data_IF_221902096004
#
_entry.id   IF_221902096004
#
_cell.length_a   1.000
_cell.length_b   1.000
_cell.length_c   1.000
_cell.angle_alpha   90.00
_cell.angle_beta   90.00
_cell.angle_gamma   90.00
#
_symmetry.space_group_name_H-M   'P 1'
#
loop_
_entity.id
_entity.type
_entity.pdbx_description
1 polymer ?
#
# COMPACT_ATOMS: atom_id res chain seq x y z
N UNK A 1 19.00 -27.70 -6.69
CA UNK A 1 17.20 -28.04 -7.57
C UNK A 1 17.35 -26.64 -8.47
N UNK A 2 17.21 -26.33 -9.71
CA UNK A 2 16.57 -24.99 -10.00
C UNK A 2 14.81 -24.68 -9.69
N UNK A 3 14.89 -23.77 -9.12
CA UNK A 3 13.66 -23.32 -8.74
C UNK A 3 12.65 -22.41 -10.04
N UNK A 4 11.89 -23.02 -9.93
CA UNK A 4 10.90 -22.51 -11.33
C UNK A 4 10.53 -20.83 -11.26
N UNK A 5 10.67 -20.27 -12.39
CA UNK A 5 10.64 -18.62 -12.50
C UNK A 5 9.51 -17.92 -11.42
N UNK A 6 8.69 -18.58 -11.70
CA UNK A 6 7.32 -18.04 -11.11
C UNK A 6 7.70 -18.57 -9.16
N UNK A 7 8.35 -19.32 -8.78
CA UNK A 7 8.83 -19.42 -7.78
C UNK A 7 9.72 -18.45 -6.88
N UNK A 8 10.55 -17.78 -8.01
CA UNK A 8 11.49 -17.03 -7.93
C UNK A 8 10.93 -15.79 -7.85
N UNK A 9 10.14 -15.60 -8.39
CA UNK A 9 9.05 -13.76 -8.37
C UNK A 9 8.04 -13.98 -7.20
N UNK A 10 7.32 -15.32 -6.75
CA UNK A 10 7.09 -15.42 -5.40
C UNK A 10 8.27 -15.31 -4.17
N UNK A 11 9.35 -16.00 -4.37
CA UNK A 11 10.01 -15.59 -2.83
C UNK A 11 10.98 -13.93 -3.09
N UNK A 12 11.02 -13.40 -3.89
CA UNK A 12 10.90 -11.75 -4.09
C UNK A 12 9.50 -11.05 -3.78
N UNK A 13 8.65 -11.28 -3.82
CA UNK A 13 7.39 -10.66 -3.45
C UNK A 13 7.20 -11.03 -1.89
N UNK A 14 7.61 -12.18 -1.03
CA UNK A 14 7.68 -12.07 -0.26
C UNK A 14 8.44 -11.27 0.86
N UNK A 15 9.93 -11.26 0.10
CA UNK A 15 10.60 -10.63 0.49
C UNK A 15 11.02 -9.52 0.96
N UNK A 16 10.31 -8.82 -0.20
CA UNK A 16 10.35 -7.19 -0.12
C UNK A 16 8.52 -6.78 0.47
N UNK A 17 8.44 -7.71 1.05
CA UNK A 17 7.60 -7.11 2.59
C UNK A 17 6.16 -7.40 2.06
N UNK A 18 6.00 -6.95 0.91
CA UNK A 18 4.31 -7.89 0.19
C UNK A 18 3.76 -8.84 0.51
N UNK A 19 4.20 -9.68 0.81
CA UNK A 19 3.59 -10.86 1.36
C UNK A 19 3.59 -11.93 -0.38
N UNK A 20 2.22 -12.38 -0.43
CA UNK A 20 1.80 -12.94 -1.92
C UNK A 20 0.85 -11.75 -2.52
N UNK A 21 1.75 -11.23 -2.73
CA UNK A 21 0.55 -10.03 -3.19
C UNK A 21 0.05 -10.32 -4.93
N UNK A 22 -1.07 -10.86 -5.05
CA UNK A 22 -1.22 -11.47 -6.55
C UNK A 22 -1.24 -10.91 -7.37
N UNK A 23 -0.91 -9.16 -7.89
CA UNK A 23 -1.14 -8.61 -8.91
C UNK A 23 0.85 -8.58 -9.20
N UNK A 24 1.48 -9.01 -8.44
CA UNK A 24 3.44 -9.03 -8.78
C UNK A 24 3.14 -10.46 -9.20
N UNK A 25 2.66 -11.54 -8.55
CA UNK A 25 2.58 -12.84 -8.93
C UNK A 25 2.21 -13.13 -10.41
N UNK A 26 1.07 -12.88 -10.71
CA UNK A 26 -0.26 -13.04 -12.01
C UNK A 26 0.65 -11.82 -13.08
N UNK A 27 1.28 -10.96 -13.20
CA UNK A 27 1.29 -9.80 -13.88
C UNK A 27 3.59 -9.64 -14.49
N UNK A 28 4.08 -10.32 -13.35
CA UNK A 28 5.37 -10.55 -13.68
C UNK A 28 5.97 -11.14 -14.45
N UNK A 29 6.82 -11.39 -15.60
CA UNK A 29 7.13 -12.65 -15.82
C UNK A 29 8.78 -13.02 -16.21
N UNK A 30 9.19 -11.72 -15.53
CA UNK A 30 10.56 -11.72 -14.87
C UNK A 30 10.93 -11.49 -13.18
N UNK A 31 11.97 -12.00 -12.50
CA UNK A 31 11.97 -11.79 -11.45
C UNK A 31 12.13 -10.17 -11.36
N UNK A 32 13.02 -9.37 -12.27
CA UNK A 32 13.13 -7.89 -12.18
C UNK A 32 12.12 -7.55 -12.49
N UNK A 33 11.27 -7.84 -13.20
CA UNK A 33 9.81 -7.01 -13.71
C UNK A 33 9.18 -7.55 -12.26
N UNK A 34 9.16 -8.41 -11.44
CA UNK A 34 9.04 -8.42 -10.12
C UNK A 34 9.23 -7.94 -8.85
N UNK A 35 10.53 -7.04 -9.37
CA UNK A 35 11.08 -6.25 -8.23
C UNK A 35 10.93 -4.76 -8.39
N UNK A 36 11.04 -4.54 -9.86
CA UNK A 36 10.33 -3.04 -10.29
C UNK A 36 8.72 -2.38 -9.71
N UNK A 37 7.88 -4.07 -9.99
CA UNK A 37 6.64 -3.70 -9.98
C UNK A 37 6.41 -3.37 -8.43
N UNK A 38 7.15 -4.19 -7.09
CA UNK A 38 7.18 -4.26 -5.86
C UNK A 38 8.16 -2.45 -5.45
N UNK A 39 8.74 -2.02 -6.39
CA UNK A 39 9.49 -1.23 -6.02
C UNK A 39 8.01 0.41 -6.37
N UNK A 40 7.81 0.04 -7.45
CA UNK A 40 6.91 0.97 -7.79
C UNK A 40 5.07 1.02 -6.66
N UNK A 41 5.01 -0.17 -5.85
CA UNK A 41 3.98 0.15 -4.91
C UNK A 41 4.79 -0.08 -3.53
N UNK A 42 6.59 0.51 -3.43
CA UNK A 42 6.92 0.86 -2.01
C UNK A 42 7.13 2.52 -2.28
N UNK A 43 6.22 3.03 -3.36
CA UNK A 43 6.30 4.57 -3.31
C UNK A 43 5.79 5.20 -2.34
N UNK A 44 6.29 6.32 -2.15
CA UNK A 44 5.34 7.34 -0.99
C UNK A 44 3.52 7.16 -0.90
N UNK A 45 3.28 7.14 0.44
CA UNK A 45 1.51 7.15 0.52
C UNK A 45 1.42 8.60 0.19
N UNK A 46 0.44 8.86 -0.86
CA UNK A 46 0.28 10.12 -1.10
C UNK A 46 -0.40 10.89 0.70
N UNK A 47 -0.29 12.30 0.72
CA UNK A 47 -0.68 13.01 2.04
C UNK A 47 -2.08 12.99 1.54
N UNK A 48 -2.94 12.86 2.54
CA UNK A 48 -4.11 12.93 2.85
C UNK A 48 -4.22 14.44 2.24
N UNK A 49 -4.85 14.62 1.71
CA UNK A 49 -5.58 15.77 0.68
C UNK A 49 -6.63 16.64 2.04
N UNK A 50 -7.40 15.77 1.97
CA UNK A 50 -8.74 15.71 3.10
C UNK A 50 -8.49 15.82 4.50
N UNK A 51 -7.16 15.97 4.92
CA UNK A 51 -6.69 16.16 6.63
C UNK A 51 -6.87 17.73 6.99
N UNK A 52 -7.79 18.40 7.43
CA UNK A 52 -7.84 19.72 7.09
C UNK A 52 -6.81 19.87 9.05
N UNK A 53 -5.97 20.56 9.43
CA UNK A 53 -5.73 20.85 11.07
C UNK A 53 -6.66 21.45 11.53
N UNK A 54 -7.12 20.70 12.45
CA UNK A 54 -8.59 22.02 12.96
C UNK A 54 -7.84 23.36 13.51
N UNK A 55 -7.99 24.66 13.59
CA UNK A 55 -8.03 25.96 13.79
C UNK A 55 -7.93 25.86 15.13
N UNK A 56 -8.86 25.74 16.01
CA UNK A 56 -9.08 25.46 17.33
C UNK A 56 -9.88 23.84 18.23
N UNK A 57 -10.26 23.97 19.38
CA UNK A 57 -10.02 22.71 19.92
C UNK A 57 -11.46 22.56 20.10
N UNK A 58 -12.59 23.59 19.66
CA UNK A 58 -13.70 23.29 19.63
C UNK A 58 -14.23 22.31 18.16
N UNK A 59 -13.47 22.71 17.13
CA UNK A 59 -13.19 22.32 15.80
C UNK A 59 -12.73 21.29 16.07
N UNK A 60 -11.47 20.72 16.94
CA UNK A 60 -10.92 19.66 16.96
C UNK A 60 -12.47 18.28 17.58
N UNK A 61 -13.39 18.82 17.93
CA UNK A 61 -14.74 17.97 18.75
C UNK A 61 -15.62 17.80 17.66
N UNK A 62 -15.64 18.51 17.11
CA UNK A 62 -16.73 18.15 15.64
C UNK A 62 -16.75 16.57 15.36
N UNK A 63 -17.59 15.84 14.91
CA UNK A 63 -17.29 14.57 15.00
C UNK A 63 -16.81 14.32 13.41
N UNK A 64 -16.92 15.41 12.65
CA UNK A 64 -16.22 15.27 11.24
C UNK A 64 -14.68 15.27 11.43
N UNK A 65 -14.26 16.36 12.38
CA UNK A 65 -12.77 16.24 12.29
C UNK A 65 -11.87 14.83 12.85
N UNK A 66 -13.06 14.53 13.80
CA UNK A 66 -12.62 12.98 14.54
C UNK A 66 -12.60 11.97 13.97
N UNK A 67 -13.74 12.03 12.78
CA UNK A 67 -13.79 10.49 11.67
C UNK A 67 -12.77 10.74 10.42
N UNK A 68 -12.13 12.25 9.98
CA UNK A 68 -11.47 12.36 9.27
C UNK A 68 -10.37 11.45 8.95
N UNK A 69 -9.72 11.33 10.31
CA UNK A 69 -8.16 10.25 10.03
C UNK A 69 -9.02 8.80 10.09
N UNK A 70 -9.91 8.14 10.58
CA UNK A 70 -10.07 6.99 10.49
C UNK A 70 -10.59 6.59 9.20
N UNK A 71 -11.48 7.63 8.35
CA UNK A 71 -11.88 7.44 7.14
C UNK A 71 -10.48 7.53 6.07
N UNK A 72 -9.72 8.19 6.34
CA UNK A 72 -8.52 7.83 5.09
C UNK A 72 -7.82 7.14 5.47
N UNK A 73 -7.79 6.62 6.76
CA UNK A 73 -7.45 5.26 7.17
C UNK A 73 -8.03 3.55 6.39
N UNK A 74 -8.82 3.87 6.48
CA UNK A 74 -10.28 2.77 5.91
C UNK A 74 -9.94 3.24 4.26
N UNK A 75 -9.84 4.21 3.85
CA UNK A 75 -9.91 4.38 2.33
C UNK A 75 -8.20 3.97 1.94
N UNK A 76 -7.15 4.28 2.75
CA UNK A 76 -5.85 3.65 2.02
C UNK A 76 -5.77 2.31 2.53
N UNK A 77 -6.56 1.44 3.04
CA UNK A 77 -6.87 0.11 3.59
C UNK A 77 -7.48 -0.61 1.63
N UNK A 78 -8.88 -0.15 1.57
CA UNK A 78 -9.26 -0.63 0.26
C UNK A 78 -8.64 -0.06 -1.02
N UNK A 79 -8.30 1.01 -1.32
CA UNK A 79 -8.02 2.08 -2.35
C UNK A 79 -6.46 1.96 -2.77
N UNK A 80 -5.43 2.13 -1.28
CA UNK A 80 -4.96 2.57 -1.40
C UNK A 80 -3.63 1.53 -1.86
N UNK A 81 -1.75 1.64 -2.35
CA UNK A 81 -1.18 0.61 -3.12
C UNK A 81 -1.02 0.27 -2.19
N UNK A 82 -0.79 -0.02 -1.10
CA UNK A 82 -0.45 -0.92 -0.08
C UNK A 82 -1.88 -1.34 0.77
N UNK A 83 -1.71 -2.50 0.71
CA UNK A 83 -3.35 -3.40 1.09
C UNK A 83 -2.36 -3.54 2.53
N UNK A 84 -2.66 -3.24 3.67
CA UNK A 84 -1.93 -3.23 4.86
C UNK A 84 -2.44 -4.53 5.03
#
# INVERSE_FOLDING_TARGET
MAYSQQEQISHVARRLGFGVEPGIVENATSVDDAVVAALDLSGTTPAPDNLVVPADLEEARTPQQRTAPYLYWFTQMVSGPRRI
#
